data_IF_576371073852
#
_entry.id   IF_576371073852
#
_cell.length_a   1.000
_cell.length_b   1.000
_cell.length_c   1.000
_cell.angle_alpha   90.00
_cell.angle_beta   90.00
_cell.angle_gamma   90.00
#
_symmetry.space_group_name_H-M   'P 1'
#
loop_
_entity.id
_entity.type
_entity.pdbx_description
1 polymer ?
#
# COMPACT_ATOMS: atom_id res chain seq x y z
N UNK A 1 -19.96 4.53 14.59
CA UNK A 1 -18.66 4.14 14.68
C UNK A 1 -17.76 5.03 13.42
N UNK A 2 -16.56 5.82 14.09
CA UNK A 2 -16.04 6.65 13.20
C UNK A 2 -15.22 6.17 12.21
N UNK A 3 -15.12 6.65 11.21
CA UNK A 3 -14.46 6.27 10.00
C UNK A 3 -12.76 6.32 10.27
N UNK A 4 -12.02 5.74 10.64
CA UNK A 4 -10.81 5.83 11.39
C UNK A 4 -9.86 6.26 10.26
N UNK A 5 -10.07 6.13 8.57
CA UNK A 5 -9.51 6.38 7.30
C UNK A 5 -10.22 7.08 6.34
N UNK A 6 -9.82 8.43 5.85
CA UNK A 6 -10.88 9.22 4.95
C UNK A 6 -10.04 8.30 3.83
N UNK A 7 -11.28 8.28 2.62
CA UNK A 7 -11.39 7.34 1.55
C UNK A 7 -10.53 8.18 0.86
N UNK A 8 -10.25 9.04 0.60
CA UNK A 8 -8.86 9.99 -0.03
C UNK A 8 -7.57 9.79 0.39
N UNK A 9 -7.56 8.66 1.76
CA UNK A 9 -6.14 8.15 1.71
C UNK A 9 -5.54 7.33 1.10
N UNK A 10 -7.26 6.23 0.89
CA UNK A 10 -7.00 4.65 0.43
C UNK A 10 -6.48 4.26 -1.04
N UNK A 11 -6.38 5.73 -1.52
CA UNK A 11 -6.46 5.63 -2.83
C UNK A 11 -5.08 5.73 -2.89
N UNK A 12 -3.82 7.10 -2.74
CA UNK A 12 -2.44 7.14 -2.02
C UNK A 12 -2.00 6.23 -1.46
N UNK A 13 -2.63 5.21 -0.41
CA UNK A 13 -2.01 4.66 0.04
C UNK A 13 -1.23 3.19 -0.72
N UNK A 14 -2.85 2.49 -1.33
CA UNK A 14 -1.96 1.54 -2.82
C UNK A 14 -1.23 1.79 -3.39
N UNK A 15 -1.05 3.29 -4.08
CA UNK A 15 -0.13 3.96 -5.11
C UNK A 15 1.29 3.73 -4.52
N UNK A 16 0.99 4.21 -2.93
CA UNK A 16 2.68 4.46 -2.42
C UNK A 16 3.03 2.64 -1.91
N UNK A 17 2.28 1.86 -1.51
CA UNK A 17 3.05 0.25 -1.14
C UNK A 17 3.33 -0.22 -2.56
N UNK A 18 3.28 0.45 -3.37
CA UNK A 18 3.72 -0.17 -5.14
C UNK A 18 5.02 0.38 -5.31
N UNK A 19 5.16 1.50 -4.57
CA UNK A 19 6.60 2.40 -5.01
C UNK A 19 7.13 2.02 -4.04
N UNK A 20 6.79 1.61 -2.50
CA UNK A 20 7.35 1.40 -1.83
C UNK A 20 8.02 -0.32 -1.72
N UNK A 21 7.17 -1.08 -2.50
CA UNK A 21 7.70 -2.73 -3.30
C UNK A 21 8.83 -2.30 -4.05
N UNK A 22 8.45 -1.41 -5.71
CA UNK A 22 9.78 -0.94 -6.01
C UNK A 22 11.07 -0.45 -5.91
N UNK A 23 10.94 0.41 -4.71
CA UNK A 23 12.00 1.07 -4.05
C UNK A 23 12.49 -0.17 -3.21
N UNK A 24 12.30 -0.92 -2.40
CA UNK A 24 12.47 -2.13 -1.71
C UNK A 24 13.12 -3.30 -2.83
N UNK A 25 12.49 -3.35 -3.93
CA UNK A 25 13.53 -4.14 -5.20
C UNK A 25 14.81 -3.73 -5.10
N UNK A 26 14.90 -2.11 -6.09
CA UNK A 26 15.89 -1.88 -6.18
C UNK A 26 16.99 -1.86 -4.74
N UNK A 27 16.69 -1.93 -4.22
CA UNK A 27 17.71 -1.74 -2.81
C UNK A 27 18.48 -3.15 -2.72
N UNK A 28 17.51 -4.31 -2.91
CA UNK A 28 17.97 -5.61 -2.74
C UNK A 28 18.97 -5.72 -3.74
N UNK A 29 18.26 -5.09 -5.25
CA UNK A 29 19.38 -4.80 -6.22
C UNK A 29 20.84 -4.80 -6.09
N UNK A 30 20.85 -3.37 -5.92
CA UNK A 30 21.81 -2.56 -5.44
C UNK A 30 22.74 -3.21 -3.73
N UNK A 31 21.97 -4.07 -3.18
CA UNK A 31 22.95 -4.55 -2.10
C UNK A 31 23.38 -5.71 -2.91
N UNK A 32 23.16 -6.36 -3.95
CA UNK A 32 23.68 -7.32 -4.87
C UNK A 32 24.69 -6.91 -5.58
N UNK A 33 24.58 -5.78 -5.93
CA UNK A 33 25.50 -5.23 -6.92
C UNK A 33 27.16 -4.85 -5.99
N UNK A 34 26.72 -3.83 -5.05
CA UNK A 34 27.02 -3.32 -4.22
C UNK A 34 28.11 -4.78 -3.15
N UNK A 35 27.35 -5.23 -2.73
CA UNK A 35 27.89 -6.80 -1.90
C UNK A 35 27.81 -5.71 -0.46
N UNK A 36 27.08 -4.89 -0.07
CA UNK A 36 26.47 -4.42 0.98
C UNK A 36 25.01 -4.65 1.47
N UNK A 37 25.21 -5.61 2.41
CA UNK A 37 24.19 -6.14 3.31
C UNK A 37 22.64 -5.30 3.55
N UNK A 38 23.84 -3.97 4.09
CA UNK A 38 22.98 -2.65 4.78
C UNK A 38 21.96 -2.46 3.90
N UNK A 39 22.10 -1.73 2.23
CA UNK A 39 21.06 -1.83 1.42
C UNK A 39 19.91 -3.38 1.35
N UNK A 40 19.74 -4.22 1.64
CA UNK A 40 19.26 -5.29 1.30
C UNK A 40 18.52 -4.53 3.10
N UNK A 41 19.26 -4.09 3.92
CA UNK A 41 17.74 -4.21 5.51
C UNK A 41 16.86 -2.63 5.15
N UNK A 42 17.27 -2.43 4.26
CA UNK A 42 16.29 -1.02 3.83
C UNK A 42 15.18 -1.39 3.06
N UNK A 43 15.99 -2.61 2.21
CA UNK A 43 14.85 -3.21 0.64
C UNK A 43 14.21 -3.98 1.66
N UNK A 44 14.22 -4.75 2.59
CA UNK A 44 13.37 -5.55 3.49
C UNK A 44 12.34 -4.71 4.13
N UNK A 45 12.94 -3.41 5.17
CA UNK A 45 12.03 -2.68 5.76
C UNK A 45 10.93 -2.14 4.44
N UNK A 46 11.76 -1.38 3.12
CA UNK A 46 10.47 -1.23 2.07
C UNK A 46 9.29 -2.03 1.78
N UNK A 47 9.65 -3.12 2.07
CA UNK A 47 8.70 -4.46 1.72
C UNK A 47 7.56 -4.10 2.78
N UNK A 48 8.24 -4.41 4.33
CA UNK A 48 7.12 -4.39 5.40
C UNK A 48 6.51 -3.04 5.34
N UNK A 49 6.80 -1.38 5.16
CA UNK A 49 6.44 -0.95 4.70
C UNK A 49 4.94 -0.67 3.58
N UNK A 50 5.38 -1.56 2.77
CA UNK A 50 4.83 -1.53 1.38
C UNK A 50 3.26 -2.47 1.76
N UNK A 51 3.70 -3.56 2.53
CA UNK A 51 2.91 -4.68 2.97
C UNK A 51 1.76 -3.70 4.22
N UNK A 52 2.23 -2.93 4.78
CA UNK A 52 1.34 -1.92 5.82
C UNK A 52 0.47 -0.78 5.25
N UNK A 53 1.09 -0.44 3.90
CA UNK A 53 0.45 0.80 3.13
C UNK A 53 -0.66 -0.40 2.62
N UNK A 54 -0.38 -1.16 1.96
CA UNK A 54 -1.54 -2.32 1.14
C UNK A 54 -2.77 -2.66 2.21
N UNK A 55 -2.34 -3.10 3.37
CA UNK A 55 -3.30 -3.53 4.51
C UNK A 55 -4.26 -2.46 4.71
N UNK A 56 -4.17 -0.96 4.87
CA UNK A 56 -4.54 0.30 5.15
C UNK A 56 -5.30 0.72 3.64
N UNK A 57 -4.87 0.49 2.61
CA UNK A 57 -5.73 0.52 1.68
C UNK A 57 -7.01 -0.54 1.47
N UNK A 58 -6.75 -2.03 1.72
CA UNK A 58 -7.57 -3.09 1.81
C UNK A 58 -8.68 -2.89 2.65
N UNK A 59 -8.25 -2.65 3.60
CA UNK A 59 -9.22 -2.05 4.83
C UNK A 59 -10.32 -1.28 4.56
N UNK A 60 -9.77 0.27 3.88
CA UNK A 60 -10.40 1.19 3.37
C UNK A 60 -11.61 0.63 2.21
N UNK A 61 -10.79 -0.20 1.46
CA UNK A 61 -11.89 -0.60 0.26
C UNK A 61 -13.20 -1.54 0.99
N UNK A 62 -12.90 -2.27 1.96
CA UNK A 62 -13.66 -3.67 2.59
C UNK A 62 -14.61 -2.81 3.51
N UNK A 63 -14.43 -0.99 3.64
CA UNK A 63 -15.20 -0.59 4.88
C UNK A 63 -15.93 0.56 4.05
N UNK A 64 -16.13 1.00 2.75
CA UNK A 64 -16.85 1.90 1.65
C UNK A 64 -18.04 1.04 1.11
N UNK A 65 -19.13 1.87 1.58
CA UNK A 65 -20.30 1.63 1.72
C UNK A 65 -20.15 1.73 -0.52
N UNK A 66 -21.31 0.04 -0.73
CA UNK A 66 -21.42 -0.29 -1.86
C UNK A 66 -22.03 0.96 -2.32
N UNK A 67 -22.07 0.95 -3.61
CA UNK A 67 -23.28 2.52 -4.63
C UNK A 67 -25.01 1.59 -4.22
N UNK A 68 -25.64 2.18 -3.64
CA UNK A 68 -26.98 1.82 -4.12
C UNK A 68 -27.41 1.86 -5.59
N UNK A 69 -27.70 0.62 -6.02
CA UNK A 69 -28.55 0.26 -7.08
C UNK A 69 -29.80 1.59 -7.80
N UNK A 70 -29.92 2.41 -8.59
CA UNK A 70 -30.59 3.21 -8.89
C UNK A 70 -32.16 2.64 -8.43
N UNK A 71 -33.07 3.12 -7.52
CA UNK A 71 -34.34 2.88 -7.12
C UNK A 71 -34.91 3.07 -8.85
N UNK A 72 -35.52 2.19 -9.40
CA UNK A 72 -36.09 2.05 -10.54
C UNK A 72 -37.27 2.81 -10.45
N UNK A 73 -37.91 3.74 -10.73
CA UNK A 73 -38.69 4.06 -10.10
C UNK A 73 -40.24 4.00 -10.97
N UNK A 74 -41.12 3.53 -10.23
CA UNK A 74 -42.18 2.95 -11.34
C UNK A 74 -43.65 4.23 -11.22
#
# INVERSE_FOLDING_TARGET
>A
MQHLIPEWLARPAAVLSTLAALAGVGLIFWSAVTGGYWWAIWGTASFVGAALLWHVADYAAAHSPLPTPPRGGR
#
